data_IF_960477484328
#
_entry.id   IF_960477484328
#
_cell.length_a   1.000
_cell.length_b   1.000
_cell.length_c   1.000
_cell.angle_alpha   90.00
_cell.angle_beta   90.00
_cell.angle_gamma   90.00
#
_symmetry.space_group_name_H-M   'P 1'
#
loop_
_entity.id
_entity.type
_entity.pdbx_description
1 polymer ?
#
# COMPACT_ATOMS: atom_id res chain seq x y z
N UNK A 1 -13.33 3.20 -10.02
CA UNK A 1 -12.30 4.64 -10.05
C UNK A 1 -11.59 5.10 -10.88
N UNK A 2 -11.86 6.20 -11.11
CA UNK A 2 -11.12 7.23 -12.18
C UNK A 2 -9.63 7.54 -12.06
N UNK A 3 -9.14 7.19 -13.36
CA UNK A 3 -7.65 7.55 -12.92
C UNK A 3 -7.13 8.47 -12.42
N UNK A 4 -8.11 10.22 -12.65
CA UNK A 4 -7.07 11.26 -11.83
C UNK A 4 -7.24 10.81 -10.63
N UNK A 5 -8.46 10.60 -10.01
CA UNK A 5 -8.00 10.67 -8.64
C UNK A 5 -7.03 9.26 -7.98
N UNK A 6 -7.00 8.15 -8.60
CA UNK A 6 -5.97 7.18 -8.29
C UNK A 6 -4.70 8.24 -8.31
N UNK A 7 -4.24 9.20 -9.39
CA UNK A 7 -2.97 9.98 -9.00
C UNK A 7 -2.78 10.78 -8.29
N UNK A 8 -3.89 11.70 -7.76
CA UNK A 8 -3.97 12.37 -6.90
C UNK A 8 -3.72 11.12 -5.26
N UNK A 9 -4.46 10.11 -4.98
CA UNK A 9 -4.42 9.44 -3.74
C UNK A 9 -2.68 8.97 -3.99
N UNK A 10 -2.24 8.86 -4.97
CA UNK A 10 -1.20 8.12 -4.91
C UNK A 10 0.45 9.18 -4.70
N UNK A 11 0.12 10.48 -4.80
CA UNK A 11 0.34 12.06 -4.47
C UNK A 11 0.40 11.78 -3.33
N UNK A 12 -1.02 11.98 -2.64
CA UNK A 12 -1.18 12.27 -1.12
C UNK A 12 -0.18 11.33 -0.08
N UNK A 13 -0.21 10.05 -0.57
CA UNK A 13 0.49 8.71 0.07
C UNK A 13 1.76 9.44 -0.33
N UNK A 14 2.38 9.60 -1.28
CA UNK A 14 4.16 9.81 -1.85
C UNK A 14 4.63 11.08 -0.73
N UNK A 15 3.17 11.71 -0.33
CA UNK A 15 3.65 13.03 0.81
C UNK A 15 3.79 13.00 1.92
N UNK A 16 2.95 11.77 2.25
CA UNK A 16 3.22 10.98 3.82
C UNK A 16 4.70 10.44 3.89
N UNK A 17 4.78 9.45 2.96
CA UNK A 17 5.83 8.63 2.82
C UNK A 17 7.71 9.47 2.86
N UNK A 18 7.49 10.55 2.50
CA UNK A 18 8.24 12.17 2.80
C UNK A 18 8.60 12.65 3.82
N UNK A 19 7.37 12.43 4.81
CA UNK A 19 6.91 12.72 6.21
C UNK A 19 8.15 11.50 7.18
N UNK A 20 7.63 10.47 6.97
CA UNK A 20 8.03 9.11 7.26
C UNK A 20 9.37 9.11 7.05
N UNK A 21 9.91 9.56 6.25
CA UNK A 21 11.37 9.67 5.77
C UNK A 21 12.51 10.55 6.46
N UNK A 22 11.59 11.96 6.49
CA UNK A 22 12.34 12.80 7.90
C UNK A 22 12.33 11.87 8.78
N UNK A 23 11.27 11.80 9.71
CA UNK A 23 10.67 10.95 11.02
C UNK A 23 11.66 9.93 11.15
N UNK A 24 12.13 9.13 10.64
CA UNK A 24 12.95 7.71 10.48
C UNK A 24 14.45 8.70 10.36
N UNK A 25 14.79 9.75 9.66
CA UNK A 25 16.15 10.47 10.07
C UNK A 25 16.14 11.18 11.39
N UNK A 26 15.55 11.28 11.48
CA UNK A 26 15.02 11.81 12.95
C UNK A 26 15.61 10.87 13.91
N UNK A 27 15.13 9.82 13.61
CA UNK A 27 14.75 8.20 14.69
C UNK A 27 16.82 7.50 14.15
N UNK A 28 17.75 7.95 13.71
CA UNK A 28 18.85 7.86 12.96
C UNK A 28 18.76 6.46 12.26
N UNK A 29 17.72 6.65 11.19
CA UNK A 29 17.84 5.71 10.18
C UNK A 29 18.97 6.10 9.24
N UNK A 30 19.65 5.05 8.81
CA UNK A 30 20.97 5.28 7.74
C UNK A 30 20.38 5.44 6.60
N UNK A 31 19.42 5.18 5.90
CA UNK A 31 18.92 4.84 4.91
C UNK A 31 17.35 5.68 4.77
N UNK A 32 17.01 6.48 5.36
CA UNK A 32 15.50 6.94 4.87
C UNK A 32 14.83 7.00 3.67
N UNK A 33 15.79 7.13 3.05
CA UNK A 33 15.35 7.03 1.50
C UNK A 33 14.94 6.42 0.99
N UNK A 34 15.26 5.48 1.57
CA UNK A 34 14.99 4.03 0.72
C UNK A 34 13.13 3.88 1.23
N UNK A 35 12.80 4.28 2.22
CA UNK A 35 11.41 3.95 3.00
C UNK A 35 10.55 4.36 1.60
N UNK A 36 10.15 5.13 0.77
CA UNK A 36 9.77 4.81 -0.17
C UNK A 36 9.63 3.74 -0.94
N UNK A 37 10.85 3.27 -1.70
CA UNK A 37 10.77 2.16 -2.11
C UNK A 37 10.24 0.99 -1.51
N UNK A 38 10.31 0.82 0.15
CA UNK A 38 10.23 -0.60 0.78
C UNK A 38 8.23 -0.47 0.64
N UNK A 39 8.01 0.78 0.90
CA UNK A 39 6.43 1.03 0.70
C UNK A 39 5.85 0.52 -0.76
N UNK A 40 6.44 0.59 -1.52
CA UNK A 40 5.96 0.50 -2.76
C UNK A 40 6.04 -0.93 -3.22
N UNK A 41 6.84 -1.16 -3.14
CA UNK A 41 7.11 -3.31 -2.95
C UNK A 41 6.28 -4.07 -1.75
N UNK A 42 5.85 -2.97 -0.62
CA UNK A 42 4.96 -4.23 0.40
C UNK A 42 3.77 -4.02 -0.19
N UNK A 43 3.07 -3.05 -1.47
CA UNK A 43 2.10 -2.95 -1.95
C UNK A 43 1.89 -4.31 -3.14
N UNK A 44 3.02 -4.03 -3.90
CA UNK A 44 3.14 -4.79 -5.39
C UNK A 44 3.29 -6.30 -4.40
N UNK A 45 4.04 -6.88 -3.75
CA UNK A 45 4.03 -8.01 -2.48
C UNK A 45 2.88 -8.48 -2.23
N UNK A 46 2.20 -7.39 -1.78
CA UNK A 46 1.02 -8.08 -0.91
C UNK A 46 -0.08 -8.29 -1.56
N UNK A 47 -0.19 -7.37 -3.05
CA UNK A 47 -1.19 -7.41 -3.80
C UNK A 47 -0.74 -8.82 -4.72
N UNK A 48 0.85 -9.70 -4.70
CA UNK A 48 1.25 -10.37 -5.85
C UNK A 48 1.05 -9.65 -7.01
N UNK A 49 1.59 -8.07 -7.50
CA UNK A 49 1.77 -7.59 -8.64
C UNK A 49 3.04 -7.87 -9.17
N UNK A 50 3.17 -7.86 -10.33
CA UNK A 50 4.18 -8.39 -11.37
C UNK A 50 4.69 -6.85 -11.51
N UNK A 51 6.02 -6.99 -11.30
CA UNK A 51 6.67 -5.01 -12.18
C UNK A 51 6.41 -5.06 -13.20
N UNK A 52 6.17 -4.01 -13.76
CA UNK A 52 5.71 -3.43 -15.44
C UNK A 52 4.42 -3.20 -15.57
N UNK A 53 3.80 -3.39 -14.35
CA UNK A 53 2.51 -3.33 -15.25
C UNK A 53 1.62 -1.81 -14.92
N UNK A 54 2.47 -1.35 -14.59
CA UNK A 54 2.03 0.31 -13.84
C UNK A 54 1.44 0.99 -15.31
N UNK A 55 0.18 1.35 -15.27
CA UNK A 55 -0.89 1.73 -16.60
C UNK A 55 -1.84 0.73 -16.94
N UNK A 56 -1.63 -0.40 -16.64
CA UNK A 56 -2.48 -1.64 -17.33
C UNK A 56 -3.40 -1.73 -16.37
N UNK A 57 -3.91 -1.23 -15.04
CA UNK A 57 -5.16 -1.66 -14.25
C UNK A 57 -6.51 -1.13 -14.48
N UNK A 58 -7.32 -1.97 -14.45
CA UNK A 58 -8.77 -1.42 -14.69
C UNK A 58 -9.23 -0.73 -13.69
N UNK A 59 -10.47 -0.01 -13.88
CA UNK A 59 -10.98 0.68 -12.51
C UNK A 59 -11.17 0.20 -11.48
N UNK A 60 -11.61 -1.26 -11.34
CA UNK A 60 -11.57 -1.78 -10.13
C UNK A 60 -9.87 -2.41 -9.26
N UNK A 61 -8.85 -2.33 -10.15
CA UNK A 61 -7.66 -3.04 -9.66
C UNK A 61 -7.01 -1.61 -9.03
N UNK A 62 -7.21 -0.71 -9.59
CA UNK A 62 -7.09 1.31 -9.38
C UNK A 62 -7.65 1.34 -8.19
N UNK A 63 -8.85 0.86 -8.09
CA UNK A 63 -9.48 1.30 -6.41
C UNK A 63 -8.84 0.20 -5.92
N UNK A 64 -8.70 -1.15 -5.60
CA UNK A 64 -7.97 -2.00 -4.91
C UNK A 64 -6.72 -0.94 -4.03
N UNK A 65 -5.88 -0.51 -5.25
CA UNK A 65 -4.35 -0.12 -4.59
C UNK A 65 -4.74 1.33 -4.41
N UNK A 66 -5.60 2.20 -5.03
CA UNK A 66 -5.91 3.14 -3.90
C UNK A 66 -6.61 3.31 -2.04
N UNK A 67 -6.91 2.07 -2.41
CA UNK A 67 -7.31 1.91 -0.60
C UNK A 67 -6.20 1.37 0.34
N UNK A 68 -5.72 0.39 -0.61
CA UNK A 68 -4.28 0.10 0.16
C UNK A 68 -3.18 1.52 0.57
N UNK A 69 -3.14 2.01 -0.56
CA UNK A 69 -2.15 3.33 -0.24
C UNK A 69 -2.73 4.86 0.41
N UNK A 70 -4.12 4.41 0.22
CA UNK A 70 -4.28 5.02 1.41
C UNK A 70 -4.56 4.59 3.39
N UNK A 71 -4.61 3.30 2.85
CA UNK A 71 -4.62 2.81 4.63
C UNK A 71 -3.32 2.62 5.05
N UNK A 72 -2.20 2.60 3.77
CA UNK A 72 -0.44 3.19 4.28
C UNK A 72 -0.23 4.45 4.52
N UNK A 73 -1.02 5.86 4.23
CA UNK A 73 -0.76 6.97 4.22
C UNK A 73 -1.96 7.31 5.79
N UNK A 74 -2.62 6.83 6.21
CA UNK A 74 -3.75 6.96 7.26
C UNK A 74 -2.51 6.91 8.46
N UNK A 75 -2.11 5.49 8.39
CA UNK A 75 -1.73 4.30 9.41
C UNK A 75 -0.66 5.18 10.09
N UNK A 76 0.43 5.23 8.50
CA UNK A 76 1.57 6.20 9.12
C UNK A 76 1.25 7.65 9.44
N UNK A 77 0.56 7.94 9.22
CA UNK A 77 0.57 9.70 9.57
C UNK A 77 -0.11 9.55 11.71
N UNK A 78 -0.64 8.51 11.54
CA UNK A 78 -1.29 8.22 13.13
C UNK A 78 -0.64 7.73 14.15
N UNK A 79 0.45 6.95 13.19
CA UNK A 79 1.43 6.30 13.96
C UNK A 79 2.28 7.11 14.67
N UNK A 80 3.55 8.49 13.57
CA UNK A 80 4.08 9.26 13.53
C UNK A 80 3.41 10.39 15.02
N UNK A 81 2.07 10.32 14.75
CA UNK A 81 1.37 11.65 16.03
C UNK A 81 2.00 10.80 17.44
N UNK A 82 1.23 9.68 17.03
CA UNK A 82 1.42 8.44 18.73
C UNK A 82 3.15 8.38 18.82
N UNK A 83 3.95 8.46 17.95
CA UNK A 83 5.61 8.86 17.99
C UNK A 83 6.17 7.27 18.15
N UNK A 84 5.47 6.49 17.87
CA UNK A 84 6.43 4.98 17.72
C UNK A 84 7.30 5.19 16.29
N UNK A 85 8.33 4.21 16.91
CA UNK A 85 9.31 4.05 16.14
C UNK A 85 9.30 3.71 14.43
N UNK A 86 9.55 4.26 13.87
CA UNK A 86 9.76 4.52 11.84
C UNK A 86 9.77 2.79 12.03
N UNK A 87 10.40 1.53 12.44
CA UNK A 87 10.92 0.18 12.47
C UNK A 87 9.53 -0.14 12.51
N UNK A 88 8.85 -0.14 13.53
CA UNK A 88 7.52 -0.67 14.23
C UNK A 88 6.45 -0.18 13.52
N UNK A 89 6.09 1.43 12.76
CA UNK A 89 4.91 1.47 11.66
C UNK A 89 5.24 0.71 10.63
N UNK A 90 6.15 0.54 9.92
CA UNK A 90 6.35 -0.69 8.77
C UNK A 90 5.92 -1.94 9.31
N UNK A 91 6.00 -2.60 10.41
CA UNK A 91 5.31 -3.47 10.77
C UNK A 91 4.02 -3.68 10.76
N UNK A 92 3.43 -2.18 11.65
CA UNK A 92 2.23 -2.52 11.84
C UNK A 92 1.01 -2.39 10.51
N UNK A 93 1.98 -1.25 9.50
CA UNK A 93 1.80 -1.09 8.14
C UNK A 93 1.13 -2.60 7.39
N UNK A 94 2.63 -3.34 7.56
CA UNK A 94 2.26 -4.75 6.64
C UNK A 94 1.39 -5.41 7.02
N UNK A 95 1.13 -5.54 8.78
CA UNK A 95 -0.14 -6.88 8.90
C UNK A 95 -1.45 -6.33 8.52
N UNK A 96 -1.61 -4.60 9.01
CA UNK A 96 -2.95 -4.30 8.11
C UNK A 96 -3.25 -4.35 7.34
N UNK A 97 -2.30 -4.49 6.23
CA UNK A 97 -2.61 -4.59 4.57
C UNK A 97 -2.39 -5.86 4.69
N UNK A 98 -1.96 -7.00 5.57
CA UNK A 98 -2.11 -8.46 5.41
C UNK A 98 -3.69 -8.66 5.71
N UNK A 99 -4.07 -8.13 6.96
CA UNK A 99 -5.42 -8.16 7.19
C UNK A 99 -6.55 -7.95 6.33
N UNK A 100 -6.23 -6.71 5.62
CA UNK A 100 -7.02 -6.09 4.85
C UNK A 100 -7.54 -6.99 3.44
N UNK A 101 -6.07 -7.59 2.76
CA UNK A 101 -5.93 -8.60 1.43
C UNK A 101 -6.57 -10.10 2.24
N UNK A 102 -6.33 -10.04 3.22
CA UNK A 102 -7.34 -11.51 3.69
C UNK A 102 -9.12 -11.14 3.88
N UNK A 103 -8.94 -9.76 4.34
CA UNK A 103 -10.48 -9.40 4.22
C UNK A 103 -11.34 -9.55 2.90
N UNK A 104 -10.75 -8.95 1.51
CA UNK A 104 -11.04 -8.90 0.80
C UNK A 104 -11.14 -10.04 -0.21
N UNK A 105 -10.05 -10.86 -0.30
CA UNK A 105 -9.87 -12.15 -1.14
C UNK A 105 -11.28 -13.07 -1.11
N UNK A 106 -12.64 -12.14 -0.47
CA UNK A 106 -13.85 -12.97 -0.37
C UNK A 106 -13.59 -14.42 -1.11
N UNK A 107 -13.50 -15.50 -0.85
CA UNK A 107 -13.80 -16.65 -0.83
C UNK A 107 -14.80 -17.21 -0.32
N UNK A 108 -14.98 -17.20 0.56
CA UNK A 108 -16.05 -17.53 1.41
C UNK A 108 -17.60 -17.21 1.49
N UNK A 109 -17.74 -15.55 1.08
CA UNK A 109 -19.21 -14.91 1.33
C UNK A 109 -19.99 -14.90 0.35
N UNK A 110 -19.24 -15.31 -1.19
CA UNK A 110 -19.51 -14.95 -2.37
C UNK A 110 -19.64 -16.57 -3.25
N UNK A 111 -20.76 -17.39 -3.29
CA UNK A 111 -21.28 -18.61 -3.92
C UNK A 111 -20.56 -18.34 -5.96
N UNK A 112 -19.20 -17.23 -6.08
CA UNK A 112 -18.76 -16.86 -7.39
C UNK A 112 -17.19 -17.31 -7.39
N UNK A 113 -16.78 -17.95 -8.33
CA UNK A 113 -15.60 -18.39 -8.27
C UNK A 113 -14.85 -17.74 -8.76
N UNK A 114 -15.48 -15.91 -8.76
CA UNK A 114 -14.81 -14.95 -9.75
C UNK A 114 -13.67 -14.84 -8.44
N UNK A 115 -12.29 -15.00 -8.79
CA UNK A 115 -10.69 -14.44 -8.56
C UNK A 115 -11.06 -13.03 -8.77
N UNK A 116 -11.55 -12.21 -7.62
CA UNK A 116 -11.74 -11.09 -7.73
C UNK A 116 -10.66 -10.13 -7.81
N UNK A 117 -9.52 -11.17 -7.11
CA UNK A 117 -8.41 -10.49 -6.92
C UNK A 117 -7.21 -11.37 -7.99
N UNK A 118 -7.59 -12.30 -9.11
CA UNK A 118 -6.72 -12.06 -10.45
C UNK A 118 -5.59 -11.23 -10.20
N UNK A 119 -4.64 -11.07 -9.55
CA UNK A 119 -3.42 -10.11 -10.20
C UNK A 119 -2.73 -11.09 -10.39
N UNK A 120 -2.93 -11.63 -11.55
CA UNK A 120 -2.24 -12.57 -11.95
C UNK A 120 -2.79 -11.98 -14.06
N UNK A 121 -1.47 -11.54 -15.19
CA UNK A 121 -1.53 -11.39 -16.33
C UNK A 121 -0.57 -11.95 -16.81
N UNK A 122 0.51 -11.98 -17.05
CA UNK A 122 0.40 -13.29 -18.10
C UNK A 122 1.43 -14.19 -17.93
N UNK A 123 0.86 -15.34 -18.72
CA UNK A 123 1.45 -16.43 -19.41
C UNK A 123 3.20 -17.28 -18.62
#
# INVERSE_FOLDING_TARGET
MQRKNSIQIRNDETDILKILTTYARKQGSKSPEKLYMVYTKLVYKTLNIESGLRGQFNSHQLSIIATIEILIAQTVIELIKENIQYKKIYQIVKQKLQSFVGLISVKEIYSTDIELYNIKLAS
#
